data_IF_165423276188
#
_entry.id   IF_165423276188
#
_cell.length_a   1.000
_cell.length_b   1.000
_cell.length_c   1.000
_cell.angle_alpha   90.00
_cell.angle_beta   90.00
_cell.angle_gamma   90.00
#
_symmetry.space_group_name_H-M   'P 1'
#
loop_
_entity.id
_entity.type
_entity.pdbx_description
1 polymer ?
#
# COMPACT_ATOMS: atom_id res chain seq x y z
N UNK A 1 2.64 4.92 23.83
CA UNK A 1 2.67 6.18 23.28
C UNK A 1 2.12 7.45 24.51
N UNK A 2 2.46 8.90 24.57
CA UNK A 2 2.06 9.34 25.59
C UNK A 2 0.98 9.79 25.25
N UNK A 3 -0.32 9.87 26.10
CA UNK A 3 -1.90 10.14 26.16
C UNK A 3 -1.91 11.74 25.66
N UNK A 4 -1.02 12.62 26.10
CA UNK A 4 -1.18 14.15 25.95
C UNK A 4 -0.84 13.87 24.16
N UNK A 5 0.11 13.35 23.79
CA UNK A 5 0.32 13.34 22.15
C UNK A 5 -0.58 12.65 21.17
N UNK A 6 -1.79 11.76 21.85
CA UNK A 6 -2.57 11.13 20.85
C UNK A 6 -4.02 12.77 21.41
N UNK A 7 -3.73 12.88 22.46
CA UNK A 7 -5.01 14.32 21.98
C UNK A 7 -4.53 15.30 21.55
N UNK A 8 -3.38 15.27 21.29
CA UNK A 8 -2.98 17.23 20.72
C UNK A 8 -3.29 16.56 18.62
N UNK A 9 -2.81 15.18 19.24
CA UNK A 9 -3.40 14.66 17.26
C UNK A 9 -4.64 14.95 16.82
N UNK A 10 -5.57 14.10 17.68
CA UNK A 10 -6.65 14.24 17.62
C UNK A 10 -8.26 15.17 17.65
N UNK A 11 -7.49 16.12 18.21
CA UNK A 11 -7.51 17.87 18.31
C UNK A 11 -7.19 18.54 16.86
N UNK A 12 -6.68 17.92 16.06
CA UNK A 12 -5.74 18.80 15.22
C UNK A 12 -6.33 18.35 14.16
N UNK A 13 -6.74 17.24 13.42
CA UNK A 13 -7.10 16.55 12.53
C UNK A 13 -8.67 17.28 12.26
N UNK A 14 -9.28 17.54 11.06
CA UNK A 14 -10.45 17.53 11.03
C UNK A 14 -11.71 16.16 11.04
N UNK A 15 -13.00 16.31 10.82
CA UNK A 15 -13.94 15.07 10.41
C UNK A 15 -13.50 14.21 9.65
N UNK A 16 -13.35 14.82 8.24
CA UNK A 16 -12.31 14.00 7.36
C UNK A 16 -11.06 13.22 7.39
N UNK A 17 -10.19 13.91 7.86
CA UNK A 17 -8.49 13.30 8.42
C UNK A 17 -9.22 11.91 9.16
N UNK A 18 -10.05 12.55 9.86
CA UNK A 18 -10.48 11.41 11.19
C UNK A 18 -10.89 10.28 10.67
N UNK A 19 -12.28 10.58 9.77
CA UNK A 19 -12.10 9.07 9.13
C UNK A 19 -11.28 8.59 8.13
N UNK A 20 -11.00 9.20 7.34
CA UNK A 20 -9.48 8.36 6.56
C UNK A 20 -8.75 7.53 7.55
N UNK A 21 -8.33 7.84 8.88
CA UNK A 21 -7.36 6.76 9.89
C UNK A 21 -8.07 5.78 10.63
N UNK A 22 -9.52 6.40 10.59
CA UNK A 22 -10.28 4.97 11.13
C UNK A 22 -10.73 4.08 10.26
N UNK A 23 -10.44 4.27 8.63
CA UNK A 23 -10.41 3.52 7.66
C UNK A 23 -8.84 2.78 7.76
N UNK A 24 -8.10 3.53 8.02
CA UNK A 24 -7.04 2.99 7.44
C UNK A 24 -6.39 1.96 8.82
N UNK A 25 -6.87 2.27 9.49
CA UNK A 25 -6.70 1.12 11.12
C UNK A 25 -7.66 -0.42 11.29
N UNK A 26 -8.67 -0.34 10.16
CA UNK A 26 -9.61 -1.07 10.41
C UNK A 26 -8.91 -2.64 10.73
N UNK A 27 -7.87 -2.82 9.54
CA UNK A 27 -7.43 -4.29 9.96
C UNK A 27 -6.44 -4.68 11.07
N UNK A 28 -5.85 -3.75 11.92
CA UNK A 28 -4.78 -3.24 12.73
C UNK A 28 -6.07 -3.69 14.35
N UNK A 29 -7.16 -2.98 13.93
CA UNK A 29 -8.16 -2.69 15.04
C UNK A 29 -9.51 -3.45 14.76
N UNK A 30 -9.05 -4.69 13.99
CA UNK A 30 -10.41 -5.46 13.30
C UNK A 30 -10.45 -6.16 14.59
N UNK A 31 -10.71 -6.67 15.93
CA UNK A 31 -10.94 -6.71 17.10
C UNK A 31 -11.90 -5.76 17.71
N UNK A 32 -12.06 -4.38 17.62
CA UNK A 32 -12.42 -3.88 18.39
C UNK A 32 -12.72 -2.47 17.38
N UNK A 33 -14.31 -2.12 17.99
CA UNK A 33 -15.19 -1.57 17.33
C UNK A 33 -14.68 -0.21 17.95
N UNK A 34 -14.13 0.92 17.72
CA UNK A 34 -13.69 2.20 18.34
C UNK A 34 -14.44 3.24 17.60
N UNK A 35 -14.99 4.26 18.75
CA UNK A 35 -16.07 4.91 18.62
C UNK A 35 -15.65 5.78 18.10
N UNK A 36 -14.39 6.07 18.50
CA UNK A 36 -13.60 7.79 17.52
C UNK A 36 -12.16 6.96 17.35
N UNK A 37 -11.49 8.53 16.85
CA UNK A 37 -9.86 8.22 16.83
C UNK A 37 -9.13 8.16 17.86
N UNK A 38 -9.00 9.02 19.08
CA UNK A 38 -8.85 8.75 20.25
C UNK A 38 -8.58 7.43 20.89
N UNK A 39 -10.14 6.81 20.92
CA UNK A 39 -10.39 5.80 21.82
C UNK A 39 -9.32 4.12 20.52
N UNK A 40 -9.43 4.96 19.25
CA UNK A 40 -8.36 4.25 18.68
C UNK A 40 -7.05 4.40 18.53
N UNK A 41 -6.54 5.16 18.87
CA UNK A 41 -5.20 5.16 19.46
C UNK A 41 -4.55 5.19 20.70
N UNK A 42 -5.60 4.97 21.65
CA UNK A 42 -5.16 4.68 22.84
C UNK A 42 -5.38 2.80 22.77
N UNK A 43 -5.97 2.45 22.21
CA UNK A 43 -6.17 1.23 22.34
C UNK A 43 -4.95 0.90 21.55
N UNK A 44 -4.67 0.89 20.41
CA UNK A 44 -3.34 0.75 19.96
C UNK A 44 -2.01 0.79 20.00
N UNK A 45 -1.92 2.07 21.32
CA UNK A 45 -0.65 2.25 22.36
C UNK A 45 -1.30 1.33 23.35
N UNK A 46 -1.99 0.95 23.88
CA UNK A 46 -1.87 -0.50 24.99
C UNK A 46 -1.86 -1.38 24.67
N UNK A 47 -1.96 -1.49 23.54
CA UNK A 47 -1.39 -3.09 22.41
C UNK A 47 -0.42 -3.02 22.59
N UNK A 48 0.57 -1.64 22.67
CA UNK A 48 1.91 -1.84 21.48
C UNK A 48 2.03 -2.12 20.51
N UNK A 49 0.76 -1.87 19.64
CA UNK A 49 1.24 -1.51 18.05
C UNK A 49 1.31 -0.34 17.74
N UNK A 50 1.43 0.46 18.31
CA UNK A 50 0.83 2.14 18.14
C UNK A 50 2.47 2.22 18.44
N UNK A 51 3.43 2.63 17.91
CA UNK A 51 4.86 3.22 18.03
C UNK A 51 4.94 4.85 17.78
N UNK A 52 5.74 5.58 18.33
CA UNK A 52 6.22 7.02 17.57
C UNK A 52 6.34 6.90 15.70
N UNK A 53 6.74 6.08 14.99
CA UNK A 53 7.05 5.78 14.06
C UNK A 53 5.77 5.52 13.09
N UNK A 54 4.56 4.59 13.93
CA UNK A 54 3.30 3.87 13.14
C UNK A 54 2.38 5.64 13.83
N UNK A 55 2.37 6.14 14.46
CA UNK A 55 1.63 7.68 14.58
C UNK A 55 2.49 8.41 13.51
N UNK A 56 3.62 8.90 13.48
CA UNK A 56 4.07 9.35 11.89
C UNK A 56 3.65 8.56 10.71
N UNK A 57 3.54 7.69 10.97
CA UNK A 57 3.37 7.06 9.00
C UNK A 57 1.40 7.37 9.24
N UNK A 58 0.72 7.06 10.12
CA UNK A 58 -0.69 7.83 10.07
C UNK A 58 -0.70 9.34 9.80
N UNK A 59 0.03 10.15 10.12
CA UNK A 59 0.21 11.32 9.74
C UNK A 59 0.95 11.43 8.35
N UNK A 60 1.55 11.05 7.92
CA UNK A 60 1.96 10.78 6.95
C UNK A 60 1.24 10.41 5.93
N UNK A 61 0.35 9.76 6.16
CA UNK A 61 -0.81 9.25 4.82
C UNK A 61 -1.81 10.21 4.79
N UNK A 62 -2.33 10.89 6.38
CA UNK A 62 -3.67 11.95 6.17
C UNK A 62 -2.60 13.31 5.70
N UNK A 63 -1.80 13.44 5.17
CA UNK A 63 -1.27 14.55 4.61
C UNK A 63 -0.56 15.57 5.63
N UNK A 64 -0.36 15.36 6.84
CA UNK A 64 -0.66 15.78 7.96
C UNK A 64 0.73 16.50 8.39
N UNK A 65 1.76 17.02 7.38
CA UNK A 65 3.32 17.11 7.41
C UNK A 65 3.24 18.19 8.71
N UNK A 66 2.34 19.42 8.58
CA UNK A 66 2.33 20.13 9.99
C UNK A 66 3.32 19.81 11.36
N UNK A 67 1.44 18.54 11.30
CA UNK A 67 1.93 17.41 12.80
C UNK A 67 3.41 17.15 13.02
N UNK A 68 3.21 16.26 11.54
CA UNK A 68 5.05 15.75 11.36
C UNK A 68 6.22 16.54 12.12
N UNK A 69 6.22 17.85 11.93
CA UNK A 69 7.48 18.53 12.08
C UNK A 69 7.25 19.32 13.28
N UNK A 70 5.57 19.47 14.06
CA UNK A 70 5.06 20.12 15.06
C UNK A 70 5.76 19.07 16.52
N UNK A 71 5.26 17.37 16.45
CA UNK A 71 5.09 16.83 17.52
C UNK A 71 6.43 16.16 17.24
N UNK A 72 6.81 15.39 15.81
CA UNK A 72 7.68 14.24 16.08
C UNK A 72 9.35 14.97 15.34
N UNK A 73 9.11 16.33 15.16
CA UNK A 73 10.38 16.89 14.47
C UNK A 73 10.85 16.68 12.96
N UNK A 74 10.23 15.36 12.65
CA UNK A 74 9.95 15.03 11.33
C UNK A 74 9.60 15.63 9.99
N UNK A 75 10.28 15.69 8.94
CA UNK A 75 10.03 16.20 7.38
C UNK A 75 9.65 14.66 6.94
N UNK A 76 9.16 14.90 5.83
CA UNK A 76 8.22 13.82 4.70
C UNK A 76 9.40 13.23 4.37
N UNK A 77 10.53 13.29 3.91
CA UNK A 77 11.66 12.78 3.81
C UNK A 77 11.86 11.56 4.79
N UNK A 78 12.29 12.40 5.66
CA UNK A 78 12.78 11.26 7.24
C UNK A 78 11.63 10.38 7.16
N UNK A 79 10.33 10.29 6.97
CA UNK A 79 9.22 9.42 7.29
C UNK A 79 8.86 8.79 5.94
N UNK A 80 9.70 8.84 4.64
CA UNK A 80 9.12 8.11 3.40
C UNK A 80 10.72 7.21 3.72
N UNK A 81 11.77 7.67 3.87
CA UNK A 81 12.93 6.94 4.00
C UNK A 81 12.92 6.00 5.40
N UNK A 82 12.23 6.21 6.34
CA UNK A 82 11.85 4.96 7.40
C UNK A 82 10.68 3.87 6.85
N UNK A 83 9.58 4.41 6.36
CA UNK A 83 9.00 3.41 5.28
C UNK A 83 9.30 2.47 4.23
N UNK A 84 10.32 2.91 3.78
CA UNK A 84 11.26 1.95 3.14
C UNK A 84 12.14 1.27 3.41
N UNK A 85 12.22 1.23 4.81
CA UNK A 85 13.42 -0.06 5.20
C UNK A 85 12.51 -0.80 6.71
N UNK A 86 11.54 -0.17 6.77
CA UNK A 86 11.00 -0.80 8.07
C UNK A 86 9.67 -1.48 7.53
N UNK A 87 8.69 -2.56 8.31
CA UNK A 87 7.44 -2.78 8.12
C UNK A 87 6.51 -2.16 8.65
N UNK A 88 5.85 -1.51 7.87
CA UNK A 88 4.54 -0.38 7.86
C UNK A 88 3.76 -1.21 9.37
N UNK A 89 3.05 -0.05 9.48
CA UNK A 89 1.77 -0.25 10.72
C UNK A 89 0.63 -0.52 9.90
N UNK A 90 0.28 0.13 8.35
CA UNK A 90 -0.48 0.19 7.55
C UNK A 90 -0.51 -0.81 6.71
N UNK A 91 -1.50 -1.73 6.25
CA UNK A 91 -1.43 -2.62 4.83
C UNK A 91 -1.41 -1.93 3.55
N UNK A 92 -0.62 -2.00 2.34
CA UNK A 92 -0.96 -1.45 1.13
C UNK A 92 -2.00 -1.62 0.72
N UNK A 93 -3.03 -2.22 0.63
CA UNK A 93 -4.21 -2.31 0.38
C UNK A 93 -4.93 -0.81 0.79
N UNK A 94 -4.90 -0.53 2.44
CA UNK A 94 -5.40 0.29 2.98
C UNK A 94 -5.09 1.79 2.13
N UNK A 95 -3.77 2.09 2.03
CA UNK A 95 -2.91 2.74 1.13
C UNK A 95 -3.27 3.39 0.32
N UNK A 96 -3.60 1.99 -0.67
CA UNK A 96 -4.01 2.24 -2.11
C UNK A 96 -5.51 2.77 -1.91
N UNK A 97 -6.69 2.17 -1.09
CA UNK A 97 -7.61 2.59 -1.17
C UNK A 97 -7.84 4.17 -0.62
N UNK A 98 -6.90 4.75 0.50
CA UNK A 98 -6.68 5.98 0.36
C UNK A 98 -6.40 6.90 -0.62
N UNK A 99 -5.44 6.70 -1.18
CA UNK A 99 -4.87 7.13 -2.37
C UNK A 99 -5.78 7.44 -3.30
N UNK A 100 -6.21 5.83 -3.84
CA UNK A 100 -7.57 6.05 -4.71
C UNK A 100 -8.46 7.22 -4.65
N UNK A 101 -9.08 7.56 -3.25
CA UNK A 101 -10.51 7.92 -2.79
C UNK A 101 -9.77 9.21 -2.83
N UNK A 102 -8.41 10.00 -2.54
CA UNK A 102 -7.90 11.30 -2.78
C UNK A 102 -7.96 11.70 -4.14
N UNK A 103 -7.67 10.84 -4.91
CA UNK A 103 -7.49 11.41 -5.97
C UNK A 103 -9.51 11.00 -7.35
N UNK A 104 -10.02 11.26 -6.57
CA UNK A 104 -11.64 10.77 -6.79
C UNK A 104 -12.16 11.88 -6.93
N UNK A 105 -12.57 12.83 -8.06
CA UNK A 105 -13.64 14.05 -7.91
C UNK A 105 -14.89 13.60 -7.54
N UNK A 106 -15.64 14.74 -6.95
CA UNK A 106 -17.03 14.59 -6.98
C UNK A 106 -18.12 13.74 -7.72
N UNK A 107 -17.68 14.13 -9.29
CA UNK A 107 -18.42 14.11 -10.31
C UNK A 107 -17.91 12.32 -10.48
N UNK A 108 -16.79 12.25 -10.65
CA UNK A 108 -16.02 10.27 -10.64
C UNK A 108 -16.90 9.81 -9.53
N UNK A 109 -16.80 10.00 -7.81
CA UNK A 109 -17.70 9.61 -7.07
C UNK A 109 -19.01 9.18 -7.49
N UNK A 110 -20.10 10.11 -7.70
CA UNK A 110 -21.26 10.19 -8.04
C UNK A 110 -21.11 8.84 -9.16
N UNK A 111 -20.76 8.91 -9.74
CA UNK A 111 -20.58 7.88 -11.45
C UNK A 111 -19.95 6.94 -10.87
N UNK A 112 -18.91 6.45 -9.82
CA UNK A 112 -19.17 5.02 -9.45
C UNK A 112 -19.84 4.69 -8.53
N UNK A 113 -20.53 5.28 -7.70
CA UNK A 113 -21.80 4.71 -6.69
C UNK A 113 -22.74 5.10 -7.34
N UNK A 114 -23.28 5.44 -8.45
CA UNK A 114 -23.97 4.89 -9.48
C UNK A 114 -23.42 3.30 -9.99
N UNK A 115 -22.73 3.43 -10.97
CA UNK A 115 -22.48 1.99 -11.06
C UNK A 115 -22.26 0.60 -10.33
N UNK A 116 -22.28 0.51 -9.07
CA UNK A 116 -22.01 -0.10 -7.96
C UNK A 116 -23.57 -0.36 -7.32
N UNK A 117 -24.47 0.56 -7.90
CA UNK A 117 -25.68 0.39 -7.29
C UNK A 117 -26.10 -1.03 -7.32
N UNK A 118 -25.48 -1.53 -8.75
CA UNK A 118 -25.91 -3.18 -9.21
C UNK A 118 -25.69 -4.04 -8.38
N UNK A 119 -24.55 -3.95 -7.17
CA UNK A 119 -24.20 -4.52 -6.68
C UNK A 119 -24.71 -4.56 -5.22
N UNK A 120 -24.29 -3.27 -4.67
CA UNK A 120 -24.82 -2.88 -3.34
C UNK A 120 -26.51 -3.10 -3.32
N UNK A 121 -27.20 -3.15 -3.79
CA UNK A 121 -28.23 -2.90 -3.95
C UNK A 121 -28.80 -1.51 -3.80
N UNK A 122 -30.56 -1.02 -4.14
CA UNK A 122 -30.75 -0.14 -4.50
C UNK A 122 -31.44 0.56 -2.99
N UNK A 123 -30.38 -0.15 -1.50
CA UNK A 123 -30.53 0.83 -0.04
C UNK A 123 -29.85 2.37 -0.85
N UNK A 124 -30.50 3.40 -0.76
CA UNK A 124 -30.68 4.70 -1.07
C UNK A 124 -28.98 4.87 -0.40
N UNK A 125 -28.24 5.13 -1.82
CA UNK A 125 -26.82 5.89 -1.74
C UNK A 125 -27.12 6.88 -0.84
N UNK A 126 -26.65 7.23 0.80
CA UNK A 126 -26.37 8.20 1.56
C UNK A 126 -25.83 9.01 0.70
N UNK A 127 -26.74 10.50 0.37
CA UNK A 127 -25.61 10.96 -0.24
C UNK A 127 -24.41 11.90 0.18
N UNK A 128 -24.01 11.70 1.16
CA UNK A 128 -22.79 12.16 2.03
C UNK A 128 -21.68 10.52 1.76
N UNK A 129 -22.11 9.81 1.59
CA UNK A 129 -20.95 8.50 0.94
C UNK A 129 -19.92 9.09 0.60
N UNK A 130 -18.81 8.83 1.39
CA UNK A 130 -17.12 9.32 0.52
C UNK A 130 -16.74 7.26 -0.03
N UNK A 131 -15.78 7.84 -0.92
CA UNK A 131 -15.36 6.14 -1.62
C UNK A 131 -14.59 5.49 -0.85
N UNK A 132 -14.21 5.63 0.71
CA UNK A 132 -13.99 4.67 1.48
C UNK A 132 -15.09 4.06 2.42
N UNK A 133 -16.02 4.69 2.32
CA UNK A 133 -17.54 4.25 2.73
C UNK A 133 -17.62 3.33 1.78
N UNK A 134 -18.33 3.57 0.59
CA UNK A 134 -18.10 2.92 -0.57
C UNK A 134 -17.01 1.39 -0.46
N UNK A 135 -15.69 1.23 -0.27
CA UNK A 135 -14.82 -0.32 0.00
C UNK A 135 -15.34 -0.33 0.65
N UNK A 136 -15.43 0.20 2.17
CA UNK A 136 -16.16 -0.62 3.22
C UNK A 136 -16.99 -1.62 3.11
N UNK A 137 -18.52 -0.99 2.60
CA UNK A 137 -19.41 -1.28 2.05
C UNK A 137 -19.33 -3.06 1.14
N UNK A 138 -18.47 -2.74 0.11
CA UNK A 138 -17.77 -3.71 -1.01
C UNK A 138 -16.90 -5.00 -0.18
N UNK A 139 -16.62 -4.74 0.55
CA UNK A 139 -15.65 -5.31 1.22
C UNK A 139 -16.48 -6.43 2.20
N UNK A 140 -17.49 -5.59 2.97
CA UNK A 140 -19.11 -6.52 3.63
C UNK A 140 -19.41 -7.81 2.46
N UNK A 141 -19.60 -7.16 1.08
CA UNK A 141 -20.32 -7.84 0.30
C UNK A 141 -19.09 -9.01 -0.27
N UNK A 142 -17.80 -9.15 -0.04
CA UNK A 142 -16.75 -9.53 -0.02
C UNK A 142 -16.72 -9.31 -1.55
N UNK A 143 -17.25 -8.33 -2.40
CA UNK A 143 -16.65 -7.72 -3.82
C UNK A 143 -15.32 -7.50 -4.06
N UNK A 144 -14.84 -7.04 -2.79
CA UNK A 144 -13.22 -6.29 -2.89
C UNK A 144 -12.67 -6.91 -1.68
N UNK A 145 -11.27 -6.92 -2.04
CA UNK A 145 -10.63 -7.62 -1.11
C UNK A 145 -9.06 -7.51 -1.54
N UNK A 146 -7.94 -7.57 -0.75
CA UNK A 146 -6.30 -7.20 -1.15
C UNK A 146 -5.76 -8.01 -2.10
N UNK A 147 -6.65 -8.83 -2.02
CA UNK A 147 -6.50 -9.94 -3.75
C UNK A 147 -7.25 -9.87 -4.73
N UNK A 148 -8.64 -9.38 -4.31
CA UNK A 148 -10.06 -9.43 -5.39
C UNK A 148 -9.90 -7.86 -5.60
N UNK A 149 -9.15 -7.78 -6.77
CA UNK A 149 -10.01 -5.65 -7.43
C UNK A 149 -10.52 -5.68 -8.35
N UNK A 150 -10.87 -6.74 -9.34
CA UNK A 150 -11.56 -6.83 -10.47
C UNK A 150 -12.62 -5.99 -11.05
N UNK A 151 -13.57 -6.09 -10.02
CA UNK A 151 -14.77 -5.22 -9.95
C UNK A 151 -14.00 -3.55 -9.85
N UNK A 152 -13.43 -3.07 -8.95
CA UNK A 152 -12.94 -1.69 -9.07
C UNK A 152 -12.72 -1.10 -10.27
N UNK A 153 -11.31 -2.13 -10.56
CA UNK A 153 -10.71 -2.20 -11.62
C UNK A 153 -11.59 -1.46 -12.99
N UNK A 154 -12.75 -2.51 -13.57
CA UNK A 154 -13.73 -2.53 -14.30
C UNK A 154 -14.44 -0.80 -13.80
N UNK A 155 -14.52 -1.00 -12.86
CA UNK A 155 -15.75 0.61 -12.57
C UNK A 155 -15.03 1.53 -12.61
N UNK A 156 -13.67 1.50 -12.29
CA UNK A 156 -12.92 2.86 -12.32
C UNK A 156 -12.38 3.08 -14.38
N UNK A 157 -12.49 1.90 -15.10
CA UNK A 157 -12.51 2.13 -16.45
C UNK A 157 -13.60 2.29 -16.92
N UNK A 158 -14.58 2.17 -16.41
CA UNK A 158 -15.81 2.32 -17.13
C UNK A 158 -16.18 4.03 -16.61
N UNK A 159 -15.28 4.78 -15.47
CA UNK A 159 -15.70 6.44 -15.47
C UNK A 159 -14.47 6.92 -16.09
N UNK A 160 -14.00 6.53 -16.83
CA UNK A 160 -12.79 6.95 -17.26
C UNK A 160 -11.39 7.38 -16.38
N UNK A 161 -11.44 6.92 -15.50
CA UNK A 161 -10.20 7.11 -14.58
C UNK A 161 -9.08 5.49 -15.03
N UNK A 162 -8.15 5.72 -16.05
CA UNK A 162 -7.22 4.73 -16.26
C UNK A 162 -6.36 4.43 -15.60
N UNK A 163 -5.98 5.98 -15.39
CA UNK A 163 -4.74 6.14 -14.18
C UNK A 163 -5.08 5.67 -12.96
N UNK A 164 -6.27 5.85 -12.12
CA UNK A 164 -6.36 5.14 -10.72
C UNK A 164 -6.27 3.25 -11.16
N UNK A 165 -7.42 3.31 -12.53
CA UNK A 165 -7.00 1.48 -12.49
C UNK A 165 -5.45 1.01 -12.70
N UNK A 166 -4.68 1.95 -13.25
CA UNK A 166 -3.67 1.19 -13.31
C UNK A 166 -2.65 1.22 -12.38
N UNK A 167 -2.95 2.35 -11.40
CA UNK A 167 -2.63 1.90 -9.77
C UNK A 167 -3.16 0.91 -9.20
N UNK A 168 -3.72 0.47 -9.55
CA UNK A 168 -4.22 -0.85 -9.44
C UNK A 168 -4.18 -2.14 -9.47
N UNK A 169 -3.39 -2.13 -10.74
CA UNK A 169 -2.55 -2.97 -11.49
C UNK A 169 -1.30 -3.17 -10.70
N UNK A 170 -0.39 -1.92 -10.57
CA UNK A 170 0.75 -1.96 -10.28
C UNK A 170 1.04 -2.26 -8.62
N UNK A 171 -0.37 -2.43 -7.83
CA UNK A 171 -0.07 -2.70 -6.90
C UNK A 171 -0.26 -4.65 -6.67
N UNK A 172 -1.18 -4.71 -7.60
CA UNK A 172 -1.35 -6.48 -7.59
C UNK A 172 -0.13 -7.29 -7.85
N UNK A 173 0.50 -6.08 -9.20
CA UNK A 173 2.00 -7.04 -9.69
C UNK A 173 3.01 -6.80 -8.22
N UNK A 174 2.65 -5.74 -7.48
CA UNK A 174 3.81 -5.66 -6.04
C UNK A 174 3.89 -7.18 -5.72
N UNK A 175 2.43 -7.12 -5.42
CA UNK A 175 1.99 -8.13 -4.52
C UNK A 175 2.62 -9.64 -5.01
N UNK A 176 2.01 -9.55 -6.10
CA UNK A 176 2.01 -10.96 -6.84
C UNK A 176 3.81 -11.25 -7.51
N UNK A 177 4.87 -10.15 -7.55
CA UNK A 177 6.45 -10.42 -7.30
C UNK A 177 7.04 -10.72 -6.13
N UNK A 178 6.27 -10.19 -4.96
CA UNK A 178 6.99 -11.07 -3.93
C UNK A 178 7.08 -12.51 -3.63
N UNK A 179 6.16 -13.00 -4.45
CA UNK A 179 5.76 -14.78 -4.22
C UNK A 179 6.34 -15.53 -5.85
N UNK A 180 7.01 -14.64 -6.58
CA UNK A 180 7.48 -15.37 -8.04
C UNK A 180 8.97 -14.77 -8.64
N UNK A 181 9.86 -14.87 -7.61
CA UNK A 181 11.44 -15.13 -8.35
C UNK A 181 11.12 -15.69 -9.83
N UNK A 182 10.96 -15.47 -11.26
CA UNK A 182 11.49 -15.88 -12.46
C UNK A 182 12.31 -14.57 -13.56
N UNK A 183 13.30 -14.88 -13.39
CA UNK A 183 14.26 -14.20 -14.75
C UNK A 183 13.93 -14.00 -15.85
N UNK A 184 13.50 -13.57 -16.48
CA UNK A 184 13.49 -13.00 -17.85
C UNK A 184 14.54 -12.60 -18.57
N UNK A 185 15.07 -12.97 -18.91
CA UNK A 185 16.05 -13.22 -20.44
C UNK A 185 15.18 -13.56 -21.76
N UNK A 186 15.20 -12.33 -22.29
CA UNK A 186 14.57 -12.25 -23.54
C UNK A 186 14.78 -13.64 -24.54
N UNK A 187 14.05 -14.79 -24.53
CA UNK A 187 14.16 -15.39 -25.90
C UNK A 187 13.80 -15.06 -27.39
N UNK A 188 14.70 -14.56 -27.62
CA UNK A 188 14.39 -13.77 -28.30
C UNK A 188 14.23 -15.00 -29.78
N UNK A 189 13.17 -15.76 -30.41
CA UNK A 189 13.23 -16.50 -31.43
C UNK A 189 14.26 -15.80 -32.39
N UNK A 190 14.80 -16.49 -32.87
CA UNK A 190 15.64 -16.47 -34.21
C UNK A 190 15.21 -17.73 -34.92
N UNK A 191 15.08 -17.10 -36.76
CA UNK A 191 14.84 -18.48 -37.42
C UNK A 191 16.21 -19.00 -37.98
N UNK A 192 16.36 -20.49 -38.44
CA UNK A 192 17.33 -21.10 -38.56
C UNK A 192 17.69 -20.43 -39.86
N UNK A 193 19.36 -20.18 -39.94
CA UNK A 193 20.58 -19.69 -40.84
C UNK A 193 21.26 -20.74 -40.73
N UNK A 194 21.19 -22.27 -41.35
CA UNK A 194 22.69 -23.03 -41.05
C UNK A 194 23.14 -22.50 -42.48
N UNK A 195 24.84 -22.43 -41.97
CA UNK A 195 25.66 -22.64 -43.12
C UNK A 195 26.69 -22.43 -42.37
N UNK A 196 27.93 -23.42 -42.25
CA UNK A 196 29.41 -23.49 -42.46
C UNK A 196 30.51 -22.49 -41.33
N UNK A 197 31.07 -23.43 -40.57
CA UNK A 197 32.36 -22.91 -40.19
C UNK A 197 32.96 -22.86 -40.50
N UNK A 198 34.21 -21.97 -40.60
CA UNK A 198 35.94 -22.44 -40.27
C UNK A 198 36.14 -21.75 -38.85
N UNK A 199 36.69 -22.44 -37.65
CA UNK A 199 37.98 -22.61 -37.34
C UNK A 199 38.65 -20.84 -37.09
N UNK A 200 38.79 -19.96 -35.97
CA UNK A 200 39.93 -19.93 -35.61
C UNK A 200 39.72 -19.30 -33.93
N UNK A 201 40.86 -19.90 -33.69
CA UNK A 201 41.28 -19.22 -31.71
C UNK A 201 41.28 -17.67 -31.89
N UNK A 202 40.59 -17.16 -29.97
CA UNK A 202 41.11 -16.36 -29.50
C UNK A 202 40.76 -16.50 -27.87
N UNK A 203 42.20 -17.01 -26.88
CA UNK A 203 42.13 -17.10 -25.60
C UNK A 203 41.66 -15.99 -24.63
N UNK A 204 41.03 -16.41 -23.89
CA UNK A 204 40.07 -16.36 -22.75
C UNK A 204 41.58 -15.63 -22.01
N UNK A 205 41.65 -14.00 -21.73
CA UNK A 205 42.42 -14.36 -20.32
C UNK A 205 41.47 -13.96 -19.28
N UNK A 206 42.52 -14.42 -18.44
CA UNK A 206 41.72 -14.47 -16.64
C UNK A 206 41.96 -12.82 -15.97
N UNK A 207 41.05 -12.58 -15.25
CA UNK A 207 41.40 -11.53 -14.56
C UNK A 207 40.49 -12.05 -13.28
N UNK A 208 41.48 -12.00 -12.14
CA UNK A 208 41.23 -12.73 -10.75
C UNK A 208 41.15 -11.29 -9.93
N UNK A 209 40.36 -10.72 -9.24
CA UNK A 209 39.95 -10.23 -8.31
C UNK A 209 38.49 -10.65 -7.12
N UNK A 210 38.34 -11.50 -6.33
CA UNK A 210 37.43 -11.49 -5.34
C UNK A 210 38.33 -12.16 -3.84
N UNK A 211 38.51 -10.76 -2.83
CA UNK A 211 38.69 -11.76 -1.54
C UNK A 211 37.56 -11.97 -0.74
N UNK A 212 38.09 -13.60 -0.45
CA UNK A 212 37.50 -14.80 0.48
C UNK A 212 36.53 -14.08 1.71
N UNK A 213 35.82 -14.65 2.12
CA UNK A 213 34.75 -15.12 3.25
C UNK A 213 35.93 -16.34 3.98
N UNK A 214 36.59 -16.25 5.26
CA UNK A 214 37.25 -17.09 5.84
C UNK A 214 36.26 -17.79 6.63
N UNK A 215 35.66 -19.19 5.98
CA UNK A 215 35.33 -20.01 7.01
C UNK A 215 36.14 -20.92 7.56
N UNK A 216 36.22 -20.61 9.13
CA UNK A 216 36.85 -22.05 9.64
C UNK A 216 36.10 -22.90 10.15
N UNK A 217 36.58 -24.23 9.14
CA UNK A 217 35.86 -25.48 10.24
C UNK A 217 36.98 -25.32 11.28
N UNK A 218 36.06 -26.81 11.61
CA UNK A 218 36.49 -27.76 12.88
C UNK A 218 35.56 -28.77 13.20
N UNK A 219 35.66 -29.87 12.71
CA UNK A 219 35.34 -31.59 12.96
C UNK A 219 36.00 -32.35 13.06
N UNK A 220 36.60 -32.84 14.28
CA UNK A 220 37.59 -33.82 14.69
C UNK A 220 36.94 -35.00 14.88
N UNK A 221 38.11 -35.88 14.45
CA UNK A 221 38.14 -37.54 14.18
C UNK A 221 36.81 -38.43 14.81
#
# INVERSE_FOLDING_TARGET
>A
MSTEVIHQVEEALDEDEKKMLLFMCRDVAADVAPLNVRDLLDILSERGMLSAMGLAELLYRVRRFDLLKRIFKMDRKAVEAHLLRHPRLISDYRVLMTEIGGNLEKSDLSSLFFLMRDYTGRKKVAKDKSFLDLVIELEKLNLIAPDQLELLEKCLKNIHRVDLKTKIQKYKQLAQGAGTSYTNSLQASFPNLSLKDPSCNLRVKHCAHCPELRILGNCSI
#
